data_IF_932505662885
#
_entry.id   IF_932505662885
#
_cell.length_a   1.000
_cell.length_b   1.000
_cell.length_c   1.000
_cell.angle_alpha   90.00
_cell.angle_beta   90.00
_cell.angle_gamma   90.00
#
_symmetry.space_group_name_H-M   'P 1'
#
loop_
_entity.id
_entity.type
_entity.pdbx_description
1 polymer ?
#
# COMPACT_ATOMS: atom_id res chain seq x y z
N UNK A 1 -5.96 22.14 52.32
CA UNK A 1 -5.40 21.19 51.62
C UNK A 1 -5.47 21.06 50.43
N UNK A 2 -4.68 21.81 49.21
CA UNK A 2 -5.04 22.00 47.93
C UNK A 2 -4.67 20.75 46.83
N UNK A 3 -6.25 20.17 46.49
CA UNK A 3 -5.76 18.52 45.53
C UNK A 3 -4.68 19.15 44.55
N UNK A 4 -3.31 18.43 44.55
CA UNK A 4 -2.57 18.53 43.49
C UNK A 4 -2.96 16.86 42.52
N UNK A 5 -4.44 17.69 41.57
CA UNK A 5 -4.64 16.70 40.62
C UNK A 5 -3.48 17.57 39.38
N UNK A 6 -2.07 16.10 39.43
CA UNK A 6 -1.20 16.33 38.58
C UNK A 6 -1.88 15.32 37.46
N UNK A 7 -2.47 15.21 36.76
CA UNK A 7 -1.39 15.96 35.12
C UNK A 7 -0.38 14.90 34.69
N UNK A 8 -0.68 13.92 34.70
CA UNK A 8 -0.61 12.59 33.75
C UNK A 8 -1.66 12.67 32.45
N UNK A 9 -1.21 13.61 31.60
CA UNK A 9 -1.73 13.15 30.23
C UNK A 9 -1.24 12.09 30.00
N UNK A 10 -1.17 10.66 30.38
CA UNK A 10 -0.57 9.61 29.59
C UNK A 10 -0.95 10.19 28.19
N UNK A 11 0.44 10.36 27.61
CA UNK A 11 0.75 10.73 25.95
C UNK A 11 0.36 9.39 25.39
N UNK A 12 -1.23 9.19 24.99
CA UNK A 12 -1.38 7.92 24.13
C UNK A 12 -0.58 7.66 23.63
N UNK A 13 0.40 6.54 23.48
CA UNK A 13 1.02 6.11 22.19
C UNK A 13 0.21 5.82 21.49
N UNK A 14 0.52 6.74 20.23
CA UNK A 14 0.23 6.81 18.74
C UNK A 14 0.41 5.45 18.02
N UNK A 15 -0.34 4.51 17.43
CA UNK A 15 0.01 3.26 16.56
C UNK A 15 -0.43 3.85 15.14
N UNK A 16 0.55 3.43 14.66
CA UNK A 16 0.51 3.68 12.79
C UNK A 16 0.43 2.57 11.99
N UNK A 17 -0.25 2.69 11.22
CA UNK A 17 -0.67 1.60 10.03
C UNK A 17 0.12 2.30 8.42
N UNK A 18 0.64 1.37 8.31
CA UNK A 18 1.47 2.34 6.95
C UNK A 18 1.05 1.29 5.73
N UNK A 19 0.80 1.87 4.50
CA UNK A 19 0.32 0.34 3.30
C UNK A 19 0.54 1.84 2.02
N UNK A 20 1.31 0.93 0.86
CA UNK A 20 0.83 1.31 -0.41
C UNK A 20 -1.06 1.61 -0.48
N UNK A 21 -0.83 2.54 -1.24
CA UNK A 21 -2.54 2.43 -1.90
C UNK A 21 -2.51 1.52 -2.88
N UNK A 22 -3.79 0.61 -2.48
CA UNK A 22 -3.98 -0.42 -3.77
C UNK A 22 -4.63 -0.03 -4.85
N UNK A 23 -4.77 -0.40 -5.83
CA UNK A 23 -5.50 -0.31 -7.33
C UNK A 23 -6.87 -0.13 -7.32
N UNK A 24 -7.12 -0.90 -6.78
CA UNK A 24 -8.77 -0.51 -6.44
C UNK A 24 -9.19 0.87 -6.05
N UNK A 25 -8.57 1.37 -5.02
CA UNK A 25 -8.52 2.36 -4.24
C UNK A 25 -7.97 3.72 -5.07
N UNK A 26 -6.91 3.51 -5.47
CA UNK A 26 -6.62 4.50 -6.58
C UNK A 26 -7.77 4.88 -7.57
N UNK A 27 -8.51 3.72 -8.30
CA UNK A 27 -9.39 3.67 -9.65
C UNK A 27 -10.57 4.23 -8.42
N UNK A 28 -11.06 4.26 -7.91
CA UNK A 28 -12.24 4.70 -7.03
C UNK A 28 -12.32 6.45 -6.31
N UNK A 29 -11.29 6.31 -6.05
CA UNK A 29 -10.78 7.78 -5.37
C UNK A 29 -10.48 8.64 -6.85
N UNK A 30 -9.76 8.32 -7.73
CA UNK A 30 -9.33 9.28 -8.57
C UNK A 30 -8.30 9.80 -8.52
N UNK A 31 -8.61 11.13 -7.46
CA UNK A 31 -7.61 12.30 -7.22
C UNK A 31 -6.72 11.63 -5.82
N UNK A 32 -5.79 11.47 -5.82
CA UNK A 32 -5.19 10.85 -4.36
C UNK A 32 -4.42 11.66 -3.78
N UNK A 33 -4.37 12.35 -2.80
CA UNK A 33 -4.20 13.20 -1.81
C UNK A 33 -4.54 13.08 -0.02
N UNK A 34 -4.18 13.56 1.13
CA UNK A 34 -4.93 13.69 2.35
C UNK A 34 -6.44 13.96 2.21
N UNK A 35 -6.44 15.03 1.81
CA UNK A 35 -7.82 15.34 1.55
C UNK A 35 -9.03 14.20 1.25
N UNK A 36 -9.14 14.05 0.32
CA UNK A 36 -9.62 12.75 -0.69
C UNK A 36 -9.60 11.89 0.34
N UNK A 37 -8.36 11.02 0.47
CA UNK A 37 -8.28 9.78 1.57
C UNK A 37 -9.59 10.22 2.81
N UNK A 38 -8.84 11.64 3.36
CA UNK A 38 -9.88 11.09 4.71
C UNK A 38 -11.03 11.24 4.13
N UNK A 39 -11.54 11.84 3.58
CA UNK A 39 -13.38 11.88 2.95
C UNK A 39 -13.59 10.24 2.73
N UNK A 40 -12.74 9.71 1.81
CA UNK A 40 -13.13 7.94 1.18
C UNK A 40 -13.48 7.63 3.04
N UNK A 41 -12.40 7.56 3.65
CA UNK A 41 -12.74 7.05 4.89
C UNK A 41 -13.18 7.24 5.85
N UNK A 42 -13.76 8.48 6.02
CA UNK A 42 -14.87 9.04 6.92
C UNK A 42 -16.28 8.53 6.18
N UNK A 43 -16.38 8.63 5.08
CA UNK A 43 -17.69 8.49 4.22
C UNK A 43 -17.51 6.44 4.43
N UNK A 44 -16.85 5.97 4.32
CA UNK A 44 -16.59 4.68 5.45
C UNK A 44 -16.83 4.32 7.03
N UNK A 45 -17.17 5.77 7.42
CA UNK A 45 -16.96 5.20 8.96
C UNK A 45 -16.04 4.66 9.30
N UNK A 46 -14.53 4.75 8.96
CA UNK A 46 -13.31 4.32 9.64
C UNK A 46 -13.06 5.88 10.88
N UNK A 47 -12.66 5.38 11.71
CA UNK A 47 -11.90 6.32 12.71
C UNK A 47 -10.43 5.77 12.98
N UNK A 48 -9.51 7.22 12.72
CA UNK A 48 -8.47 7.91 12.46
C UNK A 48 -7.87 9.05 13.09
N UNK A 49 -6.68 8.83 13.57
CA UNK A 49 -6.12 10.28 14.27
C UNK A 49 -5.86 11.45 13.03
N UNK A 50 -5.40 10.63 12.16
CA UNK A 50 -4.38 11.59 11.00
C UNK A 50 -4.19 10.47 9.98
N UNK A 51 -3.97 10.86 9.03
CA UNK A 51 -3.26 10.31 7.65
C UNK A 51 -2.66 11.53 6.84
N UNK A 52 -1.55 10.80 6.07
CA UNK A 52 -0.65 11.44 5.23
C UNK A 52 -0.22 10.40 3.95
N UNK A 53 -0.44 11.39 3.09
CA UNK A 53 -0.30 10.50 1.10
C UNK A 53 1.38 10.74 0.66
N UNK A 54 2.01 10.07 0.68
CA UNK A 54 2.75 10.57 0.02
C UNK A 54 3.06 10.10 -1.83
N UNK A 55 3.34 10.78 -2.38
CA UNK A 55 3.04 10.14 -4.14
C UNK A 55 4.58 9.89 -4.20
N UNK A 56 5.28 9.08 -4.42
CA UNK A 56 6.23 8.30 -4.71
C UNK A 56 6.51 8.10 -6.63
N UNK A 57 4.87 7.86 -7.49
CA UNK A 57 5.01 7.49 -8.66
C UNK A 57 3.51 8.02 -9.22
N UNK A 58 3.27 7.82 -10.47
CA UNK A 58 2.17 8.37 -11.07
C UNK A 58 1.14 7.50 -10.30
N UNK A 59 1.21 6.43 -10.01
CA UNK A 59 0.05 5.21 -9.81
C UNK A 59 0.79 4.78 -8.23
N UNK A 60 2.24 4.95 -7.40
CA UNK A 60 2.49 4.18 -6.85
C UNK A 60 2.17 5.73 -5.51
N UNK A 61 1.29 5.51 -4.33
CA UNK A 61 1.29 6.42 -3.35
C UNK A 61 1.62 5.35 -1.96
N UNK A 62 2.12 6.11 -0.76
CA UNK A 62 2.41 5.60 0.32
C UNK A 62 1.78 6.07 1.53
N UNK A 63 0.78 5.51 2.30
CA UNK A 63 -0.09 6.20 3.23
C UNK A 63 0.19 6.14 4.55
N UNK A 64 0.37 7.04 5.37
CA UNK A 64 0.14 6.51 6.80
C UNK A 64 -0.71 7.01 7.32
N UNK A 65 -1.15 6.22 8.47
CA UNK A 65 -2.54 6.26 9.01
C UNK A 65 -2.08 5.98 10.47
N UNK A 66 -2.58 7.32 11.25
CA UNK A 66 -2.26 6.91 12.66
C UNK A 66 -3.46 7.02 13.95
N UNK A 67 -3.51 6.25 14.62
CA UNK A 67 -4.93 5.86 15.55
C UNK A 67 -4.57 6.40 16.87
N UNK A 68 -5.77 6.78 18.17
CA UNK A 68 -5.71 6.89 19.50
C UNK A 68 -5.44 5.54 19.97
N UNK A 69 -6.13 3.96 19.00
CA UNK A 69 -5.74 3.11 20.27
C UNK A 69 -5.75 2.04 18.97
N UNK A 70 -5.24 1.13 19.46
CA UNK A 70 -5.10 -0.47 18.78
C UNK A 70 -6.46 -1.43 18.17
N UNK A 71 -7.23 -0.90 18.94
CA UNK A 71 -8.44 -1.35 18.42
C UNK A 71 -8.90 -0.37 16.85
N UNK A 72 -8.79 0.55 16.64
CA UNK A 72 -9.38 1.35 15.89
C UNK A 72 -8.25 1.37 14.51
N UNK A 73 -7.28 0.92 14.90
CA UNK A 73 -6.16 0.96 13.99
C UNK A 73 -6.18 -1.04 13.47
N UNK A 74 -7.12 -1.70 13.95
CA UNK A 74 -7.17 -3.26 13.64
C UNK A 74 -8.36 -3.11 12.93
N UNK A 75 -9.65 -2.19 13.24
CA UNK A 75 -10.29 -2.00 12.63
C UNK A 75 -10.81 -2.08 11.13
N UNK A 76 -9.26 -0.21 11.14
CA UNK A 76 -9.12 0.27 10.02
C UNK A 76 -8.27 -0.86 9.00
N UNK A 77 -7.70 -2.04 9.46
CA UNK A 77 -6.71 -2.75 8.63
C UNK A 77 -7.90 -4.14 8.12
N UNK A 78 -8.72 -4.41 8.59
CA UNK A 78 -9.72 -5.02 8.21
C UNK A 78 -10.37 -4.66 7.21
N UNK A 79 -10.69 -3.36 7.17
CA UNK A 79 -11.44 -2.68 5.94
C UNK A 79 -10.69 -2.43 5.02
N UNK A 80 -9.20 -2.35 4.86
CA UNK A 80 -7.90 -1.68 4.11
C UNK A 80 -8.27 -3.47 3.10
N UNK A 81 -7.63 -4.38 4.34
CA UNK A 81 -7.58 -5.70 3.56
C UNK A 81 -8.29 -6.30 2.19
N UNK A 82 -9.37 -5.54 2.66
CA UNK A 82 -10.72 -5.87 1.51
C UNK A 82 -10.38 -5.56 0.39
N UNK A 83 -9.27 -4.42 0.37
CA UNK A 83 -8.47 -3.49 -0.99
C UNK A 83 -6.47 -4.32 -1.10
N UNK A 84 -6.69 -5.28 -1.82
CA UNK A 84 -5.54 -6.22 -1.91
C UNK A 84 -4.53 -6.14 -3.13
N UNK A 85 -5.53 -5.51 -4.39
CA UNK A 85 -4.53 -5.43 -5.80
C UNK A 85 -3.67 -4.43 -5.53
N UNK A 86 -2.39 -4.72 -5.79
CA UNK A 86 -1.51 -3.85 -5.62
C UNK A 86 -0.77 -3.47 -7.59
N UNK A 87 -0.23 -2.23 -7.83
CA UNK A 87 -0.06 -2.21 -9.56
C UNK A 87 1.59 -3.12 -9.55
N UNK A 88 1.63 -3.70 -10.94
CA UNK A 88 3.05 -4.06 -10.77
C UNK A 88 3.88 -3.38 -10.95
N UNK A 89 4.98 -3.58 -10.74
CA UNK A 89 6.41 -2.57 -10.84
C UNK A 89 6.98 -1.60 -12.45
N UNK A 90 6.14 -2.66 -13.21
CA UNK A 90 6.67 -2.04 -14.59
C UNK A 90 5.31 -0.78 -14.98
N UNK A 91 4.09 -0.92 -14.06
CA UNK A 91 3.00 0.48 -14.65
C UNK A 91 3.56 1.47 -13.15
N UNK A 92 4.49 1.35 -11.85
CA UNK A 92 5.02 2.07 -11.22
C UNK A 92 5.90 2.92 -11.43
N UNK A 93 6.69 2.26 -12.27
CA UNK A 93 8.18 1.86 -12.24
C UNK A 93 8.50 1.71 -13.69
N UNK A 94 8.54 2.17 -14.39
CA UNK A 94 8.42 2.05 -16.10
C UNK A 94 9.82 1.85 -16.64
N UNK A 95 10.63 2.82 -16.25
CA UNK A 95 11.91 2.81 -16.67
C UNK A 95 12.75 2.05 -15.99
N UNK A 96 12.43 1.03 -14.63
CA UNK A 96 13.38 0.42 -14.39
C UNK A 96 12.94 -1.07 -14.37
N UNK A 97 13.70 -2.13 -15.01
CA UNK A 97 13.21 -3.05 -15.48
C UNK A 97 14.26 -4.38 -14.29
N UNK A 98 13.33 -5.12 -14.26
CA UNK A 98 13.85 -6.64 -13.04
C UNK A 98 15.29 -6.62 -13.53
N UNK A 99 16.63 -6.56 -12.52
CA UNK A 99 18.17 -6.33 -13.27
C UNK A 99 18.63 -5.01 -13.34
N UNK A 100 17.74 -4.47 -13.40
CA UNK A 100 18.71 -2.61 -13.24
C UNK A 100 19.57 -2.19 -12.48
N UNK A 101 20.66 -2.06 -12.01
CA UNK A 101 21.14 -1.64 -10.74
C UNK A 101 20.48 -1.12 -9.57
N UNK A 102 19.77 -0.09 -9.74
CA UNK A 102 18.59 0.03 -8.74
C UNK A 102 17.42 -0.69 -8.29
N UNK A 103 17.00 -1.70 -8.98
CA UNK A 103 15.73 -2.22 -8.72
C UNK A 103 15.86 -2.98 -7.28
N UNK A 104 16.88 -2.95 -6.67
CA UNK A 104 16.97 -3.35 -4.85
C UNK A 104 17.45 -3.16 -4.09
N UNK A 105 16.91 -1.20 -4.64
CA UNK A 105 16.97 -0.20 -3.35
C UNK A 105 16.30 0.60 -3.63
N UNK A 106 16.15 0.97 -1.70
CA UNK A 106 15.67 2.18 -1.55
C UNK A 106 14.04 1.80 -1.97
N UNK A 107 13.10 3.17 -2.26
CA UNK A 107 11.86 2.51 -2.03
C UNK A 107 11.55 1.53 -2.95
N UNK A 108 12.17 1.32 -4.03
CA UNK A 108 11.90 0.22 -5.15
C UNK A 108 12.17 -1.19 -4.51
N UNK A 109 13.27 -1.50 -3.69
CA UNK A 109 12.97 -2.97 -2.79
C UNK A 109 11.82 -2.78 -2.20
N UNK A 110 11.54 -1.90 -0.90
CA UNK A 110 10.29 -1.84 -0.60
C UNK A 110 8.92 -2.39 -0.93
N UNK A 111 8.84 -1.46 -2.10
CA UNK A 111 7.57 -1.91 -2.73
C UNK A 111 7.75 -3.27 -3.96
N UNK A 112 9.05 -3.28 -4.56
CA UNK A 112 8.90 -4.36 -5.78
C UNK A 112 8.84 -5.57 -4.65
N UNK A 113 10.09 -5.69 -3.71
CA UNK A 113 10.50 -6.95 -3.07
C UNK A 113 9.68 -7.21 -1.83
N UNK A 114 9.11 -6.26 -1.25
CA UNK A 114 8.16 -6.58 0.15
C UNK A 114 6.93 -6.67 0.25
N UNK A 115 6.81 -5.65 -0.84
CA UNK A 115 5.02 -5.80 -0.99
C UNK A 115 4.52 -6.74 -2.21
N UNK A 116 4.97 -6.29 -3.79
CA UNK A 116 4.34 -6.65 -4.57
C UNK A 116 4.94 -8.08 -4.91
N UNK A 117 6.02 -8.33 -4.44
CA UNK A 117 6.12 -10.15 -4.99
C UNK A 117 5.19 -10.66 -4.07
N UNK A 118 5.34 -10.60 -2.61
CA UNK A 118 4.21 -11.44 -1.45
C UNK A 118 3.05 -11.73 -2.47
N UNK A 119 2.24 -10.18 -3.04
CA UNK A 119 1.28 -10.11 -3.23
C UNK A 119 1.22 -11.12 -4.63
N UNK A 120 2.09 -11.12 -5.70
CA UNK A 120 1.89 -11.88 -6.49
C UNK A 120 2.21 -13.35 -6.23
N UNK A 121 3.11 -13.34 -5.41
CA UNK A 121 3.12 -15.25 -4.58
C UNK A 121 1.69 -15.52 -4.00
N UNK A 122 1.31 -14.99 -3.96
CA UNK A 122 -0.23 -15.04 -3.31
C UNK A 122 -1.29 -15.21 -4.06
N UNK A 123 -1.50 -15.32 -5.24
CA UNK A 123 -2.38 -15.19 -6.48
C UNK A 123 -2.14 -16.47 -7.29
N UNK A 124 -2.87 -17.06 -7.35
CA UNK A 124 -3.16 -18.64 -8.12
C UNK A 124 -2.69 -17.81 -9.84
N UNK A 125 -2.68 -19.41 -10.68
CA UNK A 125 -2.44 -19.24 -12.11
C UNK A 125 -3.34 -18.58 -12.62
N UNK A 126 -4.68 -18.74 -12.76
CA UNK A 126 -5.44 -17.82 -13.39
C UNK A 126 -5.44 -16.37 -12.91
N UNK A 127 -5.34 -15.94 -11.87
CA UNK A 127 -5.27 -14.37 -11.27
C UNK A 127 -3.99 -14.00 -11.52
N UNK A 128 -3.00 -15.09 -12.21
CA UNK A 128 -1.27 -14.40 -12.28
C UNK A 128 -2.18 -13.87 -13.96
N UNK A 129 -2.68 -14.73 -14.49
CA UNK A 129 -2.43 -14.30 -16.26
C UNK A 129 -3.78 -12.89 -16.52
N UNK A 130 -4.88 -13.24 -15.55
CA UNK A 130 -5.74 -11.88 -15.66
C UNK A 130 -5.01 -10.47 -15.12
N UNK A 131 -3.79 -10.62 -14.16
CA UNK A 131 -3.47 -10.07 -13.76
C UNK A 131 -2.22 -9.12 -14.99
N UNK A 132 -1.47 -9.95 -15.27
CA UNK A 132 -1.02 -9.91 -16.44
C UNK A 132 -1.31 -9.00 -17.93
N UNK A 133 -2.62 -9.77 -18.38
CA UNK A 133 -3.30 -9.24 -19.59
C UNK A 133 -3.60 -7.72 -19.12
N UNK A 134 -4.34 -7.71 -17.54
CA UNK A 134 -4.72 -6.15 -17.17
C UNK A 134 -4.04 -4.99 -16.99
N UNK A 135 -2.53 -5.76 -16.78
CA UNK A 135 -1.63 -4.45 -16.45
C UNK A 135 -0.75 -4.69 -18.03
N UNK A 136 -0.59 -5.13 -19.42
CA UNK A 136 -0.27 -5.00 -20.32
C UNK A 136 1.15 -5.37 -20.11
N UNK A 137 1.30 -6.61 -19.67
CA UNK A 137 2.96 -7.03 -19.05
C UNK A 137 3.81 -6.87 -20.47
N UNK A 138 4.90 -6.35 -20.28
CA UNK A 138 5.94 -6.40 -21.11
C UNK A 138 6.50 -7.47 -21.19
N UNK A 139 7.50 -7.38 -22.62
CA UNK A 139 8.18 -8.86 -22.53
C UNK A 139 9.02 -8.96 -22.10
N UNK A 140 9.80 -8.18 -21.76
CA UNK A 140 11.21 -8.05 -20.37
C UNK A 140 10.55 -8.85 -19.44
N UNK A 141 9.50 -8.47 -19.18
CA UNK A 141 9.02 -8.89 -17.68
C UNK A 141 8.31 -10.58 -17.59
N UNK A 142 7.70 -10.36 -18.68
CA UNK A 142 7.68 -12.06 -18.97
C UNK A 142 8.11 -12.90 -19.37
N UNK A 143 9.41 -12.51 -20.08
CA UNK A 143 10.81 -13.10 -20.14
C UNK A 143 11.82 -13.54 -18.50
N UNK A 144 11.06 -12.56 -17.77
CA UNK A 144 12.02 -12.31 -16.46
C UNK A 144 11.47 -13.82 -15.30
N UNK A 145 10.12 -13.99 -15.22
CA UNK A 145 8.85 -14.77 -14.79
C UNK A 145 9.78 -16.04 -15.20
N UNK A 146 9.24 -16.30 -16.34
CA UNK A 146 9.45 -17.53 -17.10
C UNK A 146 11.39 -18.55 -16.38
N UNK A 147 12.31 -17.16 -16.34
CA UNK A 147 13.51 -17.78 -15.83
C UNK A 147 13.64 -17.90 -14.77
N UNK A 148 12.31 -17.31 -13.59
CA UNK A 148 12.51 -17.82 -12.34
C UNK A 148 11.52 -18.62 -11.91
N UNK A 149 10.86 -19.48 -12.65
CA UNK A 149 9.69 -20.40 -12.03
C UNK A 149 8.73 -19.57 -11.24
N UNK A 150 8.34 -18.71 -11.57
CA UNK A 150 7.38 -17.87 -11.16
C UNK A 150 6.11 -17.59 -11.73
N UNK A 151 5.75 -18.50 -12.69
CA UNK A 151 4.49 -18.47 -13.59
C UNK A 151 3.65 -19.92 -13.00
N UNK A 152 4.38 -20.58 -12.48
CA UNK A 152 3.89 -22.02 -12.25
C UNK A 152 3.30 -21.90 -10.85
#
# INVERSE_FOLDING_TARGET
MKTKYNMLKLFKRKVWYHFYLPAELYHYIKVINDKTLKQFFYDKRLLFRGIRCEKISNKLFYVSVSFNSRTEKETFEIEIAKYNELFPPWVVFPDIFYGAPRWNQGIQEDYCIRNWLPYWGSLDFNQKEEYLLKYDCPKEWIGWFKQNNILE
#
